data_IF_638874789843
#
_entry.id   IF_638874789843
#
_cell.length_a   1.000
_cell.length_b   1.000
_cell.length_c   1.000
_cell.angle_alpha   90.00
_cell.angle_beta   90.00
_cell.angle_gamma   90.00
#
_symmetry.space_group_name_H-M   'P 1'
#
loop_
_entity.id
_entity.type
_entity.pdbx_description
1 polymer ?
#
# COMPACT_ATOMS: atom_id res chain seq x y z
N UNK A 1 10.78 -1.13 24.02
CA UNK A 1 11.25 -1.77 22.62
C UNK A 1 12.19 -2.87 22.55
N UNK A 2 12.66 -3.27 21.29
CA UNK A 2 13.31 -4.39 21.65
C UNK A 2 14.61 -3.85 21.10
N UNK A 3 14.76 -2.83 21.18
CA UNK A 3 15.98 -2.15 20.83
C UNK A 3 16.46 -1.30 22.19
N UNK A 4 15.50 -1.84 23.61
CA UNK A 4 16.19 -1.13 24.54
C UNK A 4 17.29 -2.33 25.72
N UNK A 5 18.65 -1.92 26.26
CA UNK A 5 19.35 -2.70 26.41
C UNK A 5 18.58 -4.20 27.57
N UNK A 6 17.59 -3.40 28.60
CA UNK A 6 16.94 -3.80 29.30
C UNK A 6 15.61 -4.49 28.70
N UNK A 7 15.34 -4.97 27.67
CA UNK A 7 14.42 -5.37 27.15
C UNK A 7 13.91 -7.11 27.90
N UNK A 8 15.00 -7.60 27.73
CA UNK A 8 14.86 -9.00 28.03
C UNK A 8 14.79 -9.00 29.43
N UNK A 9 15.50 -8.18 30.45
CA UNK A 9 15.44 -8.03 31.87
C UNK A 9 14.24 -8.03 32.63
N UNK A 10 13.77 -6.73 31.71
CA UNK A 10 12.57 -6.45 32.24
C UNK A 10 11.40 -7.58 32.07
N UNK A 11 11.44 -8.17 30.83
CA UNK A 11 10.41 -8.96 30.88
C UNK A 11 9.84 -10.65 31.51
N UNK A 12 11.51 -10.83 31.63
CA UNK A 12 11.82 -11.92 32.77
C UNK A 12 10.86 -11.00 34.31
N UNK A 13 11.40 -10.71 34.42
CA UNK A 13 11.09 -9.53 35.84
C UNK A 13 9.70 -9.88 35.67
N UNK A 14 8.64 -9.20 34.76
CA UNK A 14 7.41 -9.26 34.45
C UNK A 14 6.88 -10.56 34.82
N UNK A 15 7.68 -11.99 33.99
CA UNK A 15 7.56 -13.00 34.31
C UNK A 15 8.27 -13.88 35.43
N UNK A 16 7.97 -13.03 36.44
CA UNK A 16 8.07 -13.66 38.06
C UNK A 16 9.83 -13.93 37.93
N UNK A 17 10.67 -13.53 37.26
CA UNK A 17 12.40 -13.96 37.08
C UNK A 17 12.81 -15.55 36.14
N UNK A 18 11.39 -15.61 35.28
CA UNK A 18 11.79 -17.55 34.85
C UNK A 18 12.91 -16.83 34.03
N UNK A 19 13.92 -17.73 33.83
CA UNK A 19 15.08 -17.23 32.56
C UNK A 19 15.07 -17.19 31.33
N UNK A 20 13.85 -18.09 31.03
CA UNK A 20 13.57 -18.42 29.69
C UNK A 20 12.39 -18.00 29.29
N UNK A 21 11.76 -17.47 30.08
CA UNK A 21 10.95 -16.15 29.84
C UNK A 21 10.88 -14.40 30.05
N UNK A 22 12.15 -14.00 28.81
CA UNK A 22 12.72 -12.50 28.78
C UNK A 22 12.17 -11.95 27.36
N UNK A 23 10.95 -12.87 26.78
CA UNK A 23 10.74 -12.29 25.63
C UNK A 23 8.61 -11.45 26.05
N UNK A 24 8.37 -10.83 25.19
CA UNK A 24 6.97 -10.20 25.29
C UNK A 24 5.60 -11.88 24.84
N UNK A 25 5.47 -12.04 25.38
CA UNK A 25 4.25 -12.92 25.10
C UNK A 25 2.87 -12.76 25.45
N UNK A 26 1.77 -13.25 24.49
CA UNK A 26 0.11 -12.91 24.87
C UNK A 26 -0.18 -13.51 25.75
N UNK A 27 0.10 -14.27 27.22
CA UNK A 27 -0.13 -14.82 28.14
C UNK A 27 0.00 -13.38 29.35
N UNK A 28 1.56 -13.08 29.03
CA UNK A 28 1.55 -11.79 29.84
C UNK A 28 0.81 -10.60 29.11
N UNK A 29 0.88 -10.44 28.14
CA UNK A 29 -0.02 -9.25 28.06
C UNK A 29 -1.50 -9.38 28.52
N UNK A 30 -2.32 -10.84 28.57
CA UNK A 30 -3.44 -10.48 28.92
C UNK A 30 -3.33 -10.48 30.75
N UNK A 31 -1.81 -10.82 31.38
CA UNK A 31 -2.67 -10.73 32.82
C UNK A 31 -1.77 -9.28 33.23
N UNK A 32 -1.10 -8.39 32.34
CA UNK A 32 -0.78 -7.45 32.97
C UNK A 32 -1.64 -5.91 32.34
N UNK A 33 -2.51 -6.51 31.16
CA UNK A 33 -3.11 -5.42 30.49
C UNK A 33 -4.55 -5.29 31.18
N UNK A 34 -5.32 -4.10 31.61
CA UNK A 34 -7.00 -4.29 31.81
C UNK A 34 -7.66 -4.79 30.39
N UNK A 35 -8.90 -5.27 30.56
CA UNK A 35 -9.53 -5.00 29.47
C UNK A 35 -9.18 -6.23 28.38
N UNK A 36 -8.07 -7.35 29.23
CA UNK A 36 -7.62 -8.56 27.65
C UNK A 36 -9.23 -9.32 27.77
N UNK A 37 -8.49 -9.69 25.86
CA UNK A 37 -9.98 -10.08 25.37
C UNK A 37 -9.26 -10.71 24.33
N UNK A 38 -9.44 -12.35 24.30
CA UNK A 38 -9.00 -13.73 23.25
C UNK A 38 -9.56 -13.33 22.29
N UNK A 39 -10.17 -12.16 21.80
CA UNK A 39 -10.44 -11.38 20.34
C UNK A 39 -9.17 -11.06 19.27
N UNK A 40 -7.78 -10.76 20.02
CA UNK A 40 -6.80 -10.62 19.95
C UNK A 40 -6.57 -11.34 18.82
N UNK A 41 -7.08 -12.70 18.95
CA UNK A 41 -6.49 -13.91 18.49
C UNK A 41 -7.28 -14.33 16.86
N UNK A 42 -8.09 -13.50 17.03
CA UNK A 42 -9.05 -13.38 15.43
C UNK A 42 -8.11 -12.58 14.24
N UNK A 43 -8.04 -13.26 13.05
CA UNK A 43 -7.40 -12.77 11.94
C UNK A 43 -8.17 -11.35 11.61
N UNK A 44 -9.34 -11.35 11.93
CA UNK A 44 -9.56 -9.83 12.10
C UNK A 44 -9.28 -8.74 12.91
N UNK A 45 -8.83 -9.10 14.15
CA UNK A 45 -8.11 -7.80 15.27
C UNK A 45 -7.17 -6.98 14.55
N UNK A 46 -7.24 -6.04 14.77
CA UNK A 46 -6.74 -5.04 14.01
C UNK A 46 -5.19 -5.29 14.29
N UNK A 47 -4.26 -5.83 15.25
CA UNK A 47 -3.10 -6.07 15.22
C UNK A 47 -2.66 -7.50 14.24
N UNK A 48 -3.68 -8.31 14.09
CA UNK A 48 -3.29 -9.46 13.13
C UNK A 48 -3.90 -9.07 11.92
N UNK A 49 -4.83 -8.10 11.24
CA UNK A 49 -5.42 -8.01 9.93
C UNK A 49 -4.33 -7.31 9.50
N UNK A 50 -3.65 -5.98 10.16
CA UNK A 50 -2.68 -5.03 9.90
C UNK A 50 -1.16 -5.85 9.60
N UNK A 51 -1.27 -6.89 10.50
CA UNK A 51 -0.02 -7.77 10.96
C UNK A 51 1.01 -6.74 11.41
N UNK A 52 0.82 -5.89 12.79
CA UNK A 52 1.26 -5.35 13.37
C UNK A 52 2.21 -6.13 14.13
N UNK A 53 1.98 -7.05 14.45
CA UNK A 53 2.76 -8.18 15.37
C UNK A 53 2.95 -9.19 14.74
N UNK A 54 3.95 -9.74 15.07
CA UNK A 54 3.84 -11.38 14.42
C UNK A 54 4.09 -12.57 15.64
N UNK A 55 3.34 -13.93 15.76
CA UNK A 55 3.84 -14.49 17.08
C UNK A 55 4.30 -15.70 15.56
N UNK A 56 5.98 -16.01 16.66
CA UNK A 56 6.92 -16.74 16.70
C UNK A 56 5.67 -18.06 16.85
N UNK A 57 5.74 -19.34 15.81
CA UNK A 57 5.55 -20.97 15.80
C UNK A 57 6.19 -21.47 16.85
N UNK A 58 5.58 -21.90 17.79
CA UNK A 58 5.82 -22.75 19.22
C UNK A 58 4.65 -23.36 19.50
N UNK A 59 4.88 -24.52 20.40
CA UNK A 59 3.93 -25.13 21.18
C UNK A 59 2.46 -24.92 21.42
N UNK A 60 2.34 -23.61 22.29
CA UNK A 60 1.21 -23.13 22.81
C UNK A 60 1.40 -21.71 22.28
N UNK A 61 0.32 -21.51 21.50
CA UNK A 61 0.25 -19.58 21.02
C UNK A 61 0.34 -18.99 21.84
N UNK A 62 -0.22 -19.04 23.25
CA UNK A 62 -0.24 -17.55 24.17
C UNK A 62 1.34 -17.53 24.62
N UNK A 63 1.87 -18.94 25.00
CA UNK A 63 3.29 -18.44 24.90
C UNK A 63 4.29 -18.51 24.29
N UNK A 64 3.62 -18.34 22.76
CA UNK A 64 5.56 -18.23 21.34
C UNK A 64 5.48 -16.76 21.97
N UNK A 65 6.90 -16.31 21.40
CA UNK A 65 7.44 -14.99 21.36
C UNK A 65 6.32 -14.46 20.53
N UNK A 66 6.46 -12.72 20.61
CA UNK A 66 5.62 -12.25 19.81
C UNK A 66 6.66 -11.03 19.41
N UNK A 67 6.80 -10.73 18.03
CA UNK A 67 7.43 -9.68 17.62
C UNK A 67 6.31 -8.80 17.51
N UNK A 68 7.06 -7.59 16.95
CA UNK A 68 6.55 -6.02 15.75
C UNK A 68 6.93 -6.44 14.64
N UNK A 69 6.30 -5.90 13.63
CA UNK A 69 6.89 -5.83 12.11
C UNK A 69 8.13 -5.12 12.19
N UNK A 70 9.09 -5.13 11.48
CA UNK A 70 10.16 -4.42 11.27
C UNK A 70 9.96 -3.28 10.66
N UNK A 71 8.80 -3.20 9.69
CA UNK A 71 8.79 -1.75 9.20
C UNK A 71 7.85 -0.84 10.76
N UNK A 72 6.88 -1.50 10.90
CA UNK A 72 6.66 -1.07 11.92
C UNK A 72 7.18 -0.35 13.32
N UNK A 73 8.03 -1.16 13.95
CA UNK A 73 8.88 -0.17 14.36
C UNK A 73 9.75 0.61 14.04
N UNK A 74 10.56 0.50 12.83
CA UNK A 74 10.99 1.20 12.04
C UNK A 74 10.08 2.76 11.99
N UNK A 75 9.20 2.99 11.84
CA UNK A 75 7.72 3.68 11.61
C UNK A 75 7.50 4.37 13.06
N UNK A 76 7.79 3.78 14.04
CA UNK A 76 7.15 4.22 15.44
C UNK A 76 8.51 4.81 16.04
N UNK A 77 9.75 4.65 15.20
CA UNK A 77 10.89 5.42 15.58
C UNK A 77 11.40 6.49 14.68
N UNK A 78 10.33 6.91 13.66
CA UNK A 78 10.18 8.10 13.12
C UNK A 78 11.52 7.44 11.87
N UNK A 79 11.85 6.64 12.07
CA UNK A 79 12.33 6.22 10.07
C UNK A 79 11.67 5.43 9.31
N UNK A 80 11.81 6.19 7.67
CA UNK A 80 11.16 5.37 6.94
C UNK A 80 12.01 3.85 6.39
N UNK A 81 11.50 3.17 6.50
CA UNK A 81 11.52 1.52 5.93
C UNK A 81 10.16 0.95 5.32
N UNK A 82 10.96 -0.02 3.88
CA UNK A 82 9.96 -0.06 3.19
C UNK A 82 10.21 -1.70 3.33
N UNK A 83 8.28 -2.12 3.42
CA UNK A 83 8.15 -3.44 3.79
C UNK A 83 9.40 -4.45 2.78
N UNK A 84 9.72 -5.52 3.15
CA UNK A 84 10.67 -6.85 2.27
C UNK A 84 9.60 -7.51 1.23
N UNK A 85 8.62 -7.85 1.62
CA UNK A 85 7.82 -8.53 0.70
C UNK A 85 6.88 -7.74 -0.30
N UNK A 86 6.86 -6.68 0.03
CA UNK A 86 6.63 -5.29 -0.80
C UNK A 86 7.62 -4.99 -1.76
N UNK A 87 9.30 -5.18 -1.88
CA UNK A 87 10.47 -4.83 -2.24
C UNK A 87 10.68 -5.67 -3.48
N UNK A 88 10.94 -4.90 -4.59
CA UNK A 88 10.98 -5.24 -5.59
C UNK A 88 9.78 -5.77 -6.30
N UNK A 89 8.72 -5.44 -6.04
CA UNK A 89 7.29 -5.71 -6.58
C UNK A 89 6.53 -4.18 -6.69
N UNK A 90 6.82 -3.71 -5.83
CA UNK A 90 6.16 -2.20 -5.60
C UNK A 90 7.47 -1.34 -5.22
N UNK A 91 7.49 0.03 -6.58
CA UNK A 91 8.62 0.76 -6.34
C UNK A 91 8.33 1.81 -6.07
N UNK A 92 9.10 2.58 -5.44
CA UNK A 92 8.67 3.68 -4.40
C UNK A 92 9.26 4.77 -5.35
N UNK A 93 8.58 6.11 -6.39
CA UNK A 93 9.15 6.71 -7.23
C UNK A 93 9.42 7.38 -6.27
N UNK A 94 11.03 8.69 -6.73
CA UNK A 94 11.44 10.01 -5.96
C UNK A 94 10.68 10.43 -6.24
N UNK A 95 10.44 11.50 -5.38
CA UNK A 95 9.90 13.17 -5.64
C UNK A 95 10.50 13.99 -7.28
N UNK A 96 9.33 14.20 -8.09
CA UNK A 96 9.56 15.13 -9.07
C UNK A 96 10.50 16.19 -8.31
N UNK A 97 11.90 15.98 -8.51
CA UNK A 97 13.23 17.70 -8.76
C UNK A 97 13.07 18.36 -9.58
N UNK A 98 12.48 18.11 -10.73
CA UNK A 98 12.39 19.14 -11.61
C UNK A 98 10.62 19.68 -11.67
N UNK A 99 10.70 20.27 -11.94
CA UNK A 99 8.89 21.15 -12.37
C UNK A 99 8.70 20.37 -14.04
N UNK A 100 7.84 18.94 -13.95
CA UNK A 100 7.23 18.43 -15.14
C UNK A 100 5.97 19.47 -15.71
N UNK A 101 6.60 20.67 -16.61
CA UNK A 101 5.14 21.46 -17.23
C UNK A 101 4.10 20.54 -18.10
N UNK A 102 3.23 20.32 -17.14
CA UNK A 102 1.99 19.65 -17.61
C UNK A 102 1.09 21.15 -18.57
N UNK A 103 0.71 20.36 -19.92
CA UNK A 103 -0.45 21.56 -20.28
C UNK A 103 -1.48 21.36 -19.51
N UNK A 104 -2.18 22.35 -19.83
CA UNK A 104 -3.83 22.79 -19.26
C UNK A 104 -4.77 21.39 -19.62
N UNK A 105 -4.64 20.90 -20.35
CA UNK A 105 -5.43 19.70 -20.72
C UNK A 105 -4.95 18.44 -19.64
N UNK A 106 -3.49 18.42 -19.57
CA UNK A 106 -3.13 17.32 -18.76
C UNK A 106 -3.28 17.92 -17.04
N UNK A 107 -3.12 18.89 -16.54
CA UNK A 107 -3.48 19.47 -15.34
C UNK A 107 -5.36 19.59 -14.80
N UNK A 108 -5.85 19.57 -15.75
CA UNK A 108 -7.51 19.20 -15.97
C UNK A 108 -7.32 17.69 -15.00
N UNK A 109 -7.10 17.11 -15.83
CA UNK A 109 -7.08 15.49 -15.41
C UNK A 109 -6.42 15.13 -13.94
N UNK A 110 -5.53 15.94 -13.44
CA UNK A 110 -5.06 16.08 -12.14
C UNK A 110 -5.58 16.35 -11.39
N UNK A 111 -6.42 17.73 -11.48
CA UNK A 111 -7.64 18.38 -10.46
C UNK A 111 -8.48 17.09 -10.88
N UNK A 112 -9.34 16.38 -11.67
CA UNK A 112 -10.53 15.21 -11.69
C UNK A 112 -9.74 14.43 -10.55
N UNK A 113 -8.56 14.12 -10.64
CA UNK A 113 -7.97 13.33 -9.88
C UNK A 113 -8.18 13.35 -8.45
N UNK A 114 -8.03 14.75 -7.86
CA UNK A 114 -7.75 14.89 -6.98
C UNK A 114 -9.70 15.33 -6.39
N UNK A 115 -10.71 15.94 -7.26
CA UNK A 115 -12.07 15.74 -7.13
C UNK A 115 -12.48 14.47 -6.82
N UNK A 116 -12.36 13.69 -7.62
CA UNK A 116 -12.66 11.83 -7.42
C UNK A 116 -12.40 11.86 -5.83
N UNK A 117 -11.18 11.75 -5.11
CA UNK A 117 -10.96 11.80 -4.14
C UNK A 117 -11.23 12.32 -2.79
N UNK A 118 -11.49 14.06 -2.40
CA UNK A 118 -11.99 14.55 -2.42
C UNK A 118 -13.26 14.42 -1.49
N UNK A 119 -13.36 14.55 -0.52
CA UNK A 119 -15.28 13.12 -0.40
C UNK A 119 -14.67 11.93 0.15
N UNK A 120 -13.75 11.34 -0.06
CA UNK A 120 -13.21 10.19 0.80
C UNK A 120 -13.17 10.38 2.05
N UNK A 121 -13.11 11.40 2.82
CA UNK A 121 -12.59 10.82 4.57
C UNK A 121 -13.81 10.63 5.10
N UNK A 122 -13.39 9.58 5.69
CA UNK A 122 -14.85 8.30 5.96
C UNK A 122 -15.37 7.28 5.41
N UNK A 123 -14.71 7.13 4.10
CA UNK A 123 -15.36 5.86 3.60
C UNK A 123 -14.32 4.57 3.99
N UNK A 124 -14.74 3.84 3.66
CA UNK A 124 -14.21 2.26 3.06
C UNK A 124 -13.13 2.07 2.17
N UNK A 125 -13.74 3.07 1.24
CA UNK A 125 -12.92 2.43 0.02
C UNK A 125 -12.83 3.82 -1.01
N UNK A 126 -11.78 3.54 -1.99
CA UNK A 126 -11.50 4.96 -2.67
C UNK A 126 -11.72 4.49 -3.93
N UNK A 127 -12.43 5.48 -4.72
CA UNK A 127 -12.23 4.69 -6.12
C UNK A 127 -11.15 5.00 -6.77
N UNK A 128 -11.18 3.73 -8.31
CA UNK A 128 -9.99 3.38 -8.56
C UNK A 128 -9.87 4.32 -9.67
N UNK A 129 -9.37 5.22 -10.16
CA UNK A 129 -8.80 5.79 -10.90
C UNK A 129 -8.19 5.03 -11.97
N UNK A 130 -8.93 5.07 -13.60
CA UNK A 130 -8.20 4.74 -14.83
C UNK A 130 -7.75 5.97 -15.59
N UNK A 131 -6.46 5.94 -16.03
CA UNK A 131 -6.17 6.75 -17.31
C UNK A 131 -6.07 6.44 -18.55
N UNK A 132 -6.74 6.46 -19.55
CA UNK A 132 -6.78 6.17 -20.71
C UNK A 132 -6.83 7.47 -21.56
N UNK A 133 -5.95 6.59 -22.91
CA UNK A 133 -5.54 7.66 -23.92
C UNK A 133 -4.20 8.38 -23.47
N UNK A 134 -3.67 8.70 -24.82
CA UNK A 134 -2.39 9.30 -24.37
C UNK A 134 -1.14 7.72 -24.29
N UNK A 135 0.38 8.36 -23.99
CA UNK A 135 1.41 7.54 -24.02
C UNK A 135 1.54 7.18 -22.29
N UNK A 136 2.30 5.73 -22.10
CA UNK A 136 2.13 5.72 -21.00
C UNK A 136 2.99 6.67 -19.76
N UNK A 137 4.17 7.44 -20.32
CA UNK A 137 4.87 8.43 -19.74
C UNK A 137 3.83 9.59 -19.41
N UNK A 138 2.86 10.04 -20.76
CA UNK A 138 2.05 11.25 -19.71
C UNK A 138 1.28 10.97 -19.13
N UNK A 139 0.71 9.53 -18.52
CA UNK A 139 -0.44 9.25 -17.79
C UNK A 139 0.60 9.02 -16.38
N UNK A 140 1.69 8.66 -16.28
CA UNK A 140 2.70 8.67 -15.40
C UNK A 140 2.98 9.91 -14.69
N UNK A 141 3.26 10.85 -15.46
CA UNK A 141 3.37 12.44 -15.17
C UNK A 141 2.18 12.75 -14.77
N UNK A 142 1.31 12.50 -15.05
CA UNK A 142 -0.46 13.49 -14.52
C UNK A 142 -0.01 12.74 -12.81
N UNK A 143 -0.33 11.21 -12.81
CA UNK A 143 0.02 10.48 -11.59
C UNK A 143 1.00 11.43 -10.57
N UNK A 144 2.49 11.36 -10.98
CA UNK A 144 3.62 12.11 -9.96
C UNK A 144 3.09 13.34 -9.79
N UNK A 145 2.46 14.50 -10.71
CA UNK A 145 2.33 15.74 -10.60
C UNK A 145 1.18 15.69 -9.20
N UNK A 146 0.24 14.99 -9.41
CA UNK A 146 -1.21 14.79 -9.00
C UNK A 146 -0.82 14.36 -7.33
N UNK A 147 0.21 13.33 -6.90
CA UNK A 147 0.41 12.97 -5.91
C UNK A 147 1.65 14.04 -5.42
N UNK A 148 2.05 14.89 -5.76
CA UNK A 148 3.14 15.82 -5.28
C UNK A 148 1.95 16.79 -5.11
N UNK A 149 1.20 17.22 -5.79
CA UNK A 149 0.62 18.23 -5.46
C UNK A 149 -0.29 17.95 -3.49
N UNK A 150 -1.19 16.56 -4.25
CA UNK A 150 -1.18 15.98 -2.90
C UNK A 150 -0.86 15.89 -1.33
N UNK A 151 0.57 16.10 -1.55
CA UNK A 151 1.61 15.83 -0.73
C UNK A 151 2.13 14.06 -0.26
N UNK A 152 1.23 12.98 -1.65
CA UNK A 152 1.79 11.72 -1.64
C UNK A 152 2.78 11.24 -2.09
N UNK A 153 3.83 10.08 -1.49
CA UNK A 153 4.44 9.47 -2.34
C UNK A 153 3.85 8.44 -3.51
N UNK A 154 4.30 8.27 -4.86
CA UNK A 154 3.84 7.93 -5.71
C UNK A 154 4.82 6.36 -5.39
N UNK A 155 4.12 5.11 -5.86
CA UNK A 155 4.92 3.58 -6.16
C UNK A 155 3.80 3.28 -7.00
N UNK A 156 5.17 2.61 -8.30
CA UNK A 156 4.09 2.25 -8.98
C UNK A 156 4.30 -0.05 -8.92
N UNK A 157 3.27 -0.41 -9.35
CA UNK A 157 3.28 -1.75 -9.57
C UNK A 157 2.84 -1.93 -11.16
N UNK A 158 3.92 -3.11 -11.43
CA UNK A 158 3.75 -4.56 -12.90
C UNK A 158 3.06 -5.10 -12.27
N UNK A 159 1.58 -4.91 -13.38
CA UNK A 159 1.34 -6.71 -13.49
C UNK A 159 2.15 -7.36 -13.25
N UNK A 160 3.44 -7.42 -14.16
CA UNK A 160 3.98 -8.66 -14.00
C UNK A 160 4.74 -9.27 -12.37
N UNK A 161 4.70 -8.18 -11.29
CA UNK A 161 4.92 -8.64 -10.38
C UNK A 161 3.55 -9.52 -9.39
N UNK A 162 2.78 -9.64 -9.98
CA UNK A 162 1.53 -10.43 -9.28
C UNK A 162 1.75 -11.37 -9.90
N UNK A 163 1.93 -12.31 -8.77
CA UNK A 163 1.69 -14.00 -8.68
C UNK A 163 0.15 -13.85 -9.22
N UNK A 164 -0.02 -15.56 -9.70
CA UNK A 164 -1.69 -16.12 -9.71
C UNK A 164 -2.29 -16.78 -8.78
N UNK A 165 -1.24 -16.58 -7.56
CA UNK A 165 -2.18 -17.54 -6.69
C UNK A 165 -2.92 -16.31 -5.55
N UNK A 166 -4.10 -17.26 -5.19
CA UNK A 166 -4.83 -15.93 -4.56
C UNK A 166 -4.52 -15.45 -3.54
N UNK A 167 -3.79 -16.52 -2.48
CA UNK A 167 -3.65 -15.83 -1.21
C UNK A 167 -2.26 -15.08 -1.31
N UNK A 168 -1.59 -15.30 -1.85
CA UNK A 168 -0.26 -14.33 -2.10
C UNK A 168 -1.19 -12.85 -2.19
N UNK A 169 -1.72 -12.66 -3.74
CA UNK A 169 -1.79 -11.58 -3.92
C UNK A 169 -2.72 -10.53 -2.58
N UNK A 170 -3.77 -11.50 -1.65
CA UNK A 170 -4.32 -11.49 -0.86
C UNK A 170 -3.53 -10.16 0.16
N UNK A 171 -2.31 -11.10 0.37
CA UNK A 171 -1.10 -10.95 1.59
C UNK A 171 -0.47 -9.56 0.52
N UNK A 172 -0.78 -9.38 -0.42
CA UNK A 172 0.44 -8.34 -1.39
C UNK A 172 -0.62 -7.28 -0.75
N UNK A 173 -1.76 -7.07 -1.28
CA UNK A 173 -2.71 -6.24 -1.41
C UNK A 173 -3.00 -5.52 0.56
N UNK A 174 -3.00 -6.48 1.25
CA UNK A 174 -2.59 -6.18 2.91
C UNK A 174 -1.50 -5.59 3.29
N UNK A 175 -0.39 -6.50 2.65
CA UNK A 175 0.90 -5.43 3.23
C UNK A 175 0.78 -3.86 2.61
N UNK A 176 0.52 -4.14 0.74
CA UNK A 176 0.70 -2.83 0.26
C UNK A 176 -0.59 -1.43 1.27
N UNK A 177 -1.90 -1.95 1.31
CA UNK A 177 -2.75 -0.97 2.09
C UNK A 177 -2.22 -0.16 3.02
N UNK A 178 -1.41 -1.48 4.27
CA UNK A 178 -0.57 -1.13 5.50
C UNK A 178 0.50 0.10 5.23
N UNK A 179 1.32 0.09 3.88
CA UNK A 179 2.84 0.87 3.68
C UNK A 179 1.44 2.05 3.14
N UNK A 180 0.63 2.16 1.88
CA UNK A 180 0.13 3.47 1.54
C UNK A 180 -0.50 4.28 2.60
N UNK A 181 -1.17 3.59 4.23
CA UNK A 181 -1.33 4.10 5.26
C UNK A 181 0.09 5.12 6.04
N UNK A 182 0.77 4.26 6.18
CA UNK A 182 2.21 4.56 7.05
C UNK A 182 2.72 5.61 6.00
N UNK A 183 2.86 5.75 4.78
CA UNK A 183 3.62 7.03 4.19
C UNK A 183 2.93 7.62 3.03
N UNK A 184 1.57 7.76 3.60
CA UNK A 184 0.66 8.26 3.00
C UNK A 184 0.88 8.39 1.53
N UNK A 185 0.43 7.38 0.46
CA UNK A 185 1.17 6.40 -0.66
C UNK A 185 -0.13 6.10 -1.46
N UNK A 186 0.12 6.82 -2.66
CA UNK A 186 -0.70 6.35 -4.11
C UNK A 186 0.05 5.20 -4.76
N UNK A 187 -0.84 4.07 -5.24
CA UNK A 187 -0.17 2.94 -6.45
C UNK A 187 -0.74 3.12 -7.41
N UNK A 188 0.32 3.37 -8.52
CA UNK A 188 0.00 3.59 -10.07
C UNK A 188 0.41 2.15 -10.61
N UNK A 189 -0.81 1.28 -11.31
CA UNK A 189 -0.49 0.12 -12.04
C UNK A 189 -0.50 0.07 -12.85
N UNK A 190 0.53 -0.42 -13.40
CA UNK A 190 1.10 0.43 -14.88
C UNK A 190 0.50 -0.91 -16.16
N UNK A 191 -0.53 -1.00 -16.64
CA UNK A 191 -0.92 -2.23 -17.18
C UNK A 191 -0.60 -1.96 -18.65
N UNK A 192 -0.61 -0.76 -19.07
CA UNK A 192 0.26 -0.42 -20.15
C UNK A 192 1.86 -0.84 -20.77
N UNK A 193 2.31 -1.11 -19.67
CA UNK A 193 3.77 -2.22 -20.26
C UNK A 193 3.23 -3.50 -20.09
N UNK A 194 2.09 -3.97 -20.01
CA UNK A 194 2.03 -5.11 -19.78
C UNK A 194 0.52 -6.02 -20.86
N UNK A 195 1.11 -7.01 -21.37
CA UNK A 195 -0.04 -7.89 -22.61
C UNK A 195 -0.53 -8.81 -21.54
N UNK A 196 -1.88 -9.04 -21.47
CA UNK A 196 -2.72 -9.98 -20.47
C UNK A 196 -2.50 -11.01 -21.83
N UNK A 197 -1.88 -11.62 -21.85
CA UNK A 197 -1.48 -13.21 -22.58
C UNK A 197 -1.60 -14.01 -21.57
N UNK A 198 -0.98 -14.27 -20.33
CA UNK A 198 -1.01 -14.74 -19.65
C UNK A 198 -2.05 -15.32 -18.46
N UNK A 199 -2.16 -16.98 -19.10
CA UNK A 199 -3.85 -16.84 -18.33
C UNK A 199 -3.49 -16.52 -16.52
N UNK A 200 -5.25 -16.20 -16.08
CA UNK A 200 -5.02 -16.05 -14.62
C UNK A 200 -4.46 -14.63 -14.46
N UNK A 201 -3.56 -13.90 -14.69
CA UNK A 201 -2.66 -12.79 -13.84
C UNK A 201 -3.96 -11.28 -14.40
N UNK A 202 -5.14 -11.02 -15.29
CA UNK A 202 -5.98 -10.66 -15.08
C UNK A 202 -6.79 -10.43 -13.79
N UNK A 203 -7.16 -12.24 -13.81
CA UNK A 203 -7.76 -12.43 -12.69
C UNK A 203 -6.98 -12.06 -10.77
N UNK A 204 -5.81 -12.04 -11.25
CA UNK A 204 -5.14 -11.54 -9.96
C UNK A 204 -5.15 -10.06 -9.79
N UNK A 205 -4.73 -9.13 -11.01
CA UNK A 205 -5.30 -7.82 -11.06
C UNK A 205 -6.55 -7.62 -10.38
N UNK A 206 -7.94 -8.08 -10.76
CA UNK A 206 -9.27 -7.51 -10.30
C UNK A 206 -8.89 -7.75 -8.88
N UNK A 207 -8.32 -8.99 -8.43
CA UNK A 207 -8.29 -9.98 -7.06
C UNK A 207 -7.77 -8.55 -6.02
N UNK A 208 -6.11 -8.01 -6.80
CA UNK A 208 -5.60 -7.26 -6.07
C UNK A 208 -6.32 -5.62 -5.87
N UNK A 209 -6.86 -5.56 -6.98
CA UNK A 209 -7.72 -4.24 -6.73
C UNK A 209 -9.00 -4.45 -5.35
N UNK A 210 -9.35 -5.19 -5.90
CA UNK A 210 -10.73 -5.88 -5.06
C UNK A 210 -10.47 -5.78 -3.51
N UNK A 211 -9.04 -6.51 -2.98
CA UNK A 211 -8.58 -6.78 -2.12
C UNK A 211 -7.69 -5.70 -1.48
N UNK A 212 -8.06 -4.29 -1.88
CA UNK A 212 -7.22 -3.19 -1.49
C UNK A 212 -8.09 -1.73 -1.63
N UNK A 213 -8.44 -1.21 -0.35
CA UNK A 213 -9.28 0.25 -0.09
C UNK A 213 -8.33 1.28 -0.74
N UNK A 214 -7.20 1.64 -1.04
CA UNK A 214 -6.69 2.86 -0.83
C UNK A 214 -6.31 3.45 -2.45
N UNK A 215 -6.04 4.64 -3.11
CA UNK A 215 -6.35 5.13 -3.85
C UNK A 215 -5.02 4.39 -4.91
N UNK A 216 -5.92 4.45 -5.65
CA UNK A 216 -5.09 3.59 -7.10
C UNK A 216 -5.47 4.22 -8.56
N UNK A 217 -4.47 4.28 -8.87
CA UNK A 217 -4.14 5.19 -10.34
C UNK A 217 -3.94 3.60 -11.39
N UNK A 218 -4.36 3.76 -12.30
CA UNK A 218 -4.43 2.40 -13.95
C UNK A 218 -4.04 2.84 -14.71
N UNK A 219 -2.77 2.51 -15.34
CA UNK A 219 -2.96 2.81 -16.93
C UNK A 219 -3.50 2.16 -17.95
N UNK A 220 -4.42 2.23 -18.51
CA UNK A 220 -4.89 1.45 -19.67
C UNK A 220 -5.29 2.33 -20.84
N UNK A 221 -4.89 1.74 -21.89
CA UNK A 221 -6.04 2.07 -23.36
C UNK A 221 -7.02 1.47 -23.13
N UNK A 222 -8.20 1.61 -22.87
CA UNK A 222 -9.36 1.49 -23.10
C UNK A 222 -9.74 0.01 -22.48
N UNK A 223 -8.94 -1.02 -21.85
CA UNK A 223 -9.02 -2.18 -21.08
C UNK A 223 -10.07 -1.85 -20.17
N UNK A 224 -11.56 -2.77 -20.17
CA UNK A 224 -12.84 -2.64 -19.01
C UNK A 224 -11.71 -3.55 -17.70
N UNK A 225 -11.63 -3.06 -16.57
CA UNK A 225 -11.25 -3.95 -15.78
C UNK A 225 -12.13 -4.80 -14.53
N UNK A 226 -12.89 -5.79 -14.94
CA UNK A 226 -13.39 -6.80 -14.26
C UNK A 226 -13.50 -6.87 -12.87
N UNK A 227 -13.58 -5.63 -12.14
CA UNK A 227 -13.73 -5.75 -10.53
C UNK A 227 -14.77 -5.06 -9.84
N UNK A 228 -14.83 -5.64 -8.71
CA UNK A 228 -16.16 -5.11 -7.90
C UNK A 228 -16.17 -3.67 -7.22
N UNK A 229 -14.65 -2.96 -7.59
CA UNK A 229 -14.74 -1.87 -7.44
C UNK A 229 -15.19 -0.75 -8.30
N UNK A 230 -15.57 0.72 -7.75
CA UNK A 230 -15.85 1.51 -9.01
C UNK A 230 -14.81 1.97 -9.82
N UNK A 231 -14.38 1.78 -10.85
CA UNK A 231 -13.46 2.29 -11.63
C UNK A 231 -14.20 3.59 -12.19
N UNK A 232 -13.55 4.63 -12.23
CA UNK A 232 -13.60 6.03 -12.68
C UNK A 232 -12.53 6.33 -13.92
N UNK A 233 -13.14 6.16 -15.15
CA UNK A 233 -12.18 6.36 -15.93
C UNK A 233 -11.69 7.71 -16.40
N UNK A 234 -11.09 8.19 -16.98
CA UNK A 234 -10.18 9.81 -17.36
C UNK A 234 -9.54 9.39 -18.68
N UNK A 235 -10.31 9.35 -19.80
CA UNK A 235 -9.59 9.68 -20.44
C UNK A 235 -8.60 11.02 -21.15
N UNK A 236 -7.80 10.88 -21.43
CA UNK A 236 -6.60 12.15 -21.35
C UNK A 236 -6.35 12.49 -22.88
N UNK A 237 -6.90 13.71 -23.32
CA UNK A 237 -7.19 14.04 -25.04
C UNK A 237 -5.82 14.32 -25.42
N UNK A 238 -5.80 13.99 -26.55
CA UNK A 238 -4.96 14.61 -27.24
C UNK A 238 -4.84 16.04 -27.53
N UNK A 239 -3.38 16.73 -27.20
CA UNK A 239 -2.53 17.58 -26.79
C UNK A 239 -3.21 18.74 -28.06
N UNK A 240 -3.81 19.81 -27.75
CA UNK A 240 -4.15 21.10 -28.57
C UNK A 240 -3.07 21.67 -29.30
N UNK A 241 -3.06 21.86 -30.54
CA UNK A 241 -1.98 22.97 -31.51
C UNK A 241 -1.02 23.55 -30.25
N UNK A 242 -2.30 24.37 -30.03
CA UNK A 242 -1.16 25.45 -29.03
C UNK A 242 -0.34 24.72 -27.99
N UNK A 243 -1.09 23.85 -26.93
CA UNK A 243 -0.20 23.09 -26.10
C UNK A 243 0.77 22.70 -26.70
N UNK A 244 0.77 21.99 -27.96
CA UNK A 244 1.61 21.13 -28.58
C UNK A 244 2.89 22.29 -28.90
N UNK A 245 2.73 23.59 -29.32
CA UNK A 245 3.73 25.12 -29.63
C UNK A 245 4.05 24.84 -27.75
N UNK A 246 3.69 24.90 -26.88
CA UNK A 246 4.05 25.09 -25.50
C UNK A 246 5.35 24.47 -25.20
N UNK A 247 4.95 23.33 -25.47
CA UNK A 247 5.85 22.00 -25.25
C UNK A 247 7.17 22.15 -26.17
N UNK A 248 7.23 22.84 -27.13
CA UNK A 248 8.36 22.75 -28.08
C UNK A 248 9.59 23.97 -27.62
N UNK A 249 8.55 24.88 -27.57
CA UNK A 249 9.51 26.48 -27.01
C UNK A 249 10.26 26.19 -25.64
#
# INVERSE_FOLDING_TARGET
MEIEPMFQSLFAKAQKNHPHKNYPTLSLAMDALPGASWDVLSPHSPLQYWQLLHIEPGRILTKSPLHIDQQILCFLLGYDATDQELAGKIIPQPPQTNPVFLPPSQLSIGSQLISIWSGGEGRNSYPVVQLSGSDRTTKYQIASATCQDLGKKLHTLSPAALTTKPQEVYQLAKRWQREARLSNSVLFIDCDSYNFSEPGRESALSQFIDSNNTRLILSSNDRKIDCQRTVVNLDIPPLSHQEQYDLWE
#
